data_IF_141292510626
#
_entry.id   IF_141292510626
#
_cell.length_a   1.000
_cell.length_b   1.000
_cell.length_c   1.000
_cell.angle_alpha   90.00
_cell.angle_beta   90.00
_cell.angle_gamma   90.00
#
_symmetry.space_group_name_H-M   'P 1'
#
loop_
_entity.id
_entity.type
_entity.pdbx_description
1 polymer ?
#
# COMPACT_ATOMS: atom_id res chain seq x y z
N UNK A 1 18.23 -1.30 -21.40
CA UNK A 1 18.06 -2.52 -20.53
C UNK A 1 16.85 -1.99 -19.94
N UNK A 2 15.91 -2.96 -20.12
CA UNK A 2 14.26 -2.83 -19.25
C UNK A 2 14.55 -3.96 -18.35
N UNK A 3 14.46 -3.27 -17.09
CA UNK A 3 14.80 -4.24 -15.45
C UNK A 3 13.78 -4.17 -14.56
N UNK A 4 13.43 -5.32 -14.57
CA UNK A 4 12.15 -5.26 -12.87
C UNK A 4 13.05 -5.08 -11.61
N UNK A 5 12.22 -4.42 -10.85
CA UNK A 5 12.64 -4.95 -9.53
C UNK A 5 11.49 -4.85 -8.44
N UNK A 6 11.73 -5.37 -7.33
CA UNK A 6 10.43 -5.61 -6.21
C UNK A 6 11.03 -4.30 -5.50
N UNK A 7 9.74 -3.81 -4.68
CA UNK A 7 10.13 -2.11 -4.25
C UNK A 7 9.37 -2.80 -2.90
N UNK A 8 9.83 -2.95 -1.68
CA UNK A 8 9.39 -3.25 -0.54
C UNK A 8 8.98 -1.91 0.19
N UNK A 9 8.04 -1.81 1.28
CA UNK A 9 7.77 -0.05 2.01
C UNK A 9 6.65 0.37 0.93
N UNK A 10 6.45 0.22 0.08
CA UNK A 10 5.06 1.26 -0.58
C UNK A 10 3.72 1.37 -0.19
N UNK A 11 3.47 1.94 0.65
CA UNK A 11 1.95 1.89 0.76
C UNK A 11 0.83 3.14 0.78
N UNK A 12 1.49 3.84 -0.50
CA UNK A 12 0.68 4.46 -0.95
C UNK A 12 1.32 5.35 -2.36
N UNK A 13 0.43 6.02 -2.83
CA UNK A 13 0.93 6.74 -4.21
C UNK A 13 2.14 7.62 -4.19
N UNK A 14 2.04 8.30 -2.82
CA UNK A 14 3.26 9.67 -2.55
C UNK A 14 4.87 8.47 -2.66
N UNK A 15 4.72 7.15 -2.37
CA UNK A 15 5.70 5.93 -1.95
C UNK A 15 6.34 5.84 -3.21
N UNK A 16 5.33 5.67 -3.96
CA UNK A 16 6.02 4.85 -5.37
C UNK A 16 5.93 6.55 -6.79
N UNK A 17 5.45 7.42 -6.29
CA UNK A 17 6.51 9.01 -7.19
C UNK A 17 7.41 8.93 -6.39
N UNK A 18 7.64 9.04 -4.91
CA UNK A 18 8.88 9.23 -4.66
C UNK A 18 10.05 8.19 -4.46
N UNK A 19 9.78 7.08 -4.82
CA UNK A 19 10.62 6.21 -5.95
C UNK A 19 10.88 6.67 -7.47
N UNK A 20 10.27 6.47 -7.95
CA UNK A 20 9.71 6.73 -9.61
C UNK A 20 10.81 7.96 -9.50
N UNK A 21 10.64 9.19 -8.93
CA UNK A 21 11.41 10.21 -9.14
C UNK A 21 12.60 9.96 -8.26
N UNK A 22 13.48 9.77 -7.50
CA UNK A 22 14.75 9.17 -7.13
C UNK A 22 15.31 8.83 -8.34
N UNK A 23 14.41 7.77 -8.98
CA UNK A 23 15.08 6.43 -10.16
C UNK A 23 15.36 7.40 -11.26
N UNK A 24 14.58 8.12 -11.36
CA UNK A 24 14.97 9.02 -12.92
C UNK A 24 15.44 9.97 -12.73
N UNK A 25 15.90 10.52 -11.68
CA UNK A 25 16.88 11.72 -11.51
C UNK A 25 18.74 11.07 -11.97
N UNK A 26 18.45 9.74 -12.01
CA UNK A 26 20.12 9.14 -12.08
C UNK A 26 20.26 9.22 -13.58
N UNK A 27 21.92 9.29 -13.94
CA UNK A 27 22.27 9.47 -15.20
C UNK A 27 22.05 8.17 -15.86
N UNK A 28 21.80 7.92 -17.04
CA UNK A 28 21.44 6.45 -17.61
C UNK A 28 20.26 6.06 -17.32
N UNK A 29 19.33 6.40 -16.87
CA UNK A 29 17.84 6.03 -16.38
C UNK A 29 16.80 6.63 -17.85
N UNK A 30 16.42 6.26 -18.63
CA UNK A 30 15.84 6.83 -19.52
C UNK A 30 13.86 6.68 -19.37
N UNK A 31 13.36 5.68 -18.83
CA UNK A 31 12.00 5.81 -18.17
C UNK A 31 12.02 4.37 -16.79
N UNK A 32 10.79 5.28 -16.00
CA UNK A 32 10.91 4.32 -14.74
C UNK A 32 9.18 4.03 -14.76
N UNK A 33 8.68 3.09 -14.69
CA UNK A 33 7.20 3.07 -14.05
C UNK A 33 7.36 2.05 -12.68
N UNK A 34 6.34 2.50 -11.56
CA UNK A 34 6.24 2.11 -10.66
C UNK A 34 4.83 1.73 -10.18
N UNK A 35 4.71 0.51 -10.06
CA UNK A 35 3.22 -0.23 -9.37
C UNK A 35 3.78 -0.10 -8.30
N UNK A 36 2.18 0.58 -7.57
CA UNK A 36 1.84 0.44 -5.80
C UNK A 36 0.95 -1.16 -6.09
N UNK A 37 0.65 -1.60 -6.94
CA UNK A 37 -0.62 -2.85 -6.88
C UNK A 37 0.21 -4.03 -6.75
N UNK A 38 1.89 -4.25 -7.77
CA UNK A 38 2.22 -4.99 -7.78
C UNK A 38 3.53 -5.09 -7.06
N UNK A 39 3.91 -3.96 -5.89
CA UNK A 39 5.10 -3.70 -5.13
C UNK A 39 5.99 -3.69 -6.37
N UNK A 40 6.17 -3.23 -7.26
CA UNK A 40 7.25 -3.66 -8.11
C UNK A 40 7.56 -2.35 -8.96
N UNK A 41 8.78 -1.96 -9.78
CA UNK A 41 9.23 -1.10 -10.36
C UNK A 41 9.63 -1.52 -11.45
N UNK A 42 9.49 -1.00 -12.78
CA UNK A 42 10.34 -1.38 -14.33
C UNK A 42 10.77 -0.52 -14.68
N UNK A 43 12.17 -0.28 -14.53
CA UNK A 43 13.24 0.43 -14.62
C UNK A 43 13.96 0.27 -16.57
N UNK A 44 13.87 1.69 -17.40
CA UNK A 44 15.06 1.24 -18.55
C UNK A 44 15.99 2.40 -18.42
N UNK A 45 16.89 1.55 -18.46
CA UNK A 45 18.34 1.94 -18.09
C UNK A 45 19.63 1.49 -19.28
N UNK A 46 20.50 2.59 -19.28
CA UNK A 46 22.19 2.01 -19.71
C UNK A 46 22.64 1.49 -18.77
N UNK A 47 23.24 0.26 -19.14
CA UNK A 47 24.27 -0.47 -18.06
C UNK A 47 25.47 -0.32 -18.36
N UNK A 48 25.83 0.46 -19.40
CA UNK A 48 27.26 1.08 -19.66
C UNK A 48 27.19 2.61 -18.85
N UNK A 49 26.06 3.17 -17.91
CA UNK A 49 26.26 4.23 -17.20
C UNK A 49 25.98 3.89 -15.89
N UNK A 50 25.01 2.82 -15.88
CA UNK A 50 24.38 2.92 -14.52
C UNK A 50 24.46 1.32 -13.95
N UNK A 51 24.81 0.84 -12.59
CA UNK A 51 24.69 -0.41 -12.12
C UNK A 51 23.27 -0.64 -11.33
N UNK A 52 23.08 -1.65 -11.52
CA UNK A 52 21.50 -1.87 -10.74
C UNK A 52 21.70 -1.92 -8.96
N UNK A 53 22.89 -1.98 -8.31
CA UNK A 53 23.14 -1.35 -7.14
C UNK A 53 22.85 0.02 -6.97
N UNK A 54 23.56 0.60 -7.96
CA UNK A 54 22.50 2.07 -7.41
C UNK A 54 21.56 2.67 -7.95
N UNK A 55 20.89 1.92 -8.84
CA UNK A 55 19.31 2.17 -8.80
C UNK A 55 18.51 1.44 -7.11
N UNK A 56 19.10 0.41 -6.86
CA UNK A 56 18.65 0.06 -5.40
C UNK A 56 18.74 1.13 -4.61
N UNK A 57 19.84 1.64 -4.27
CA UNK A 57 20.38 2.68 -3.45
C UNK A 57 19.82 4.10 -3.68
N UNK A 58 19.15 4.66 -4.39
CA UNK A 58 18.76 6.06 -4.96
C UNK A 58 17.04 5.35 -4.44
N UNK A 59 16.68 4.58 -4.15
CA UNK A 59 15.27 3.70 -4.21
C UNK A 59 15.43 3.94 -2.26
N UNK A 60 16.95 3.08 -1.92
CA UNK A 60 16.60 2.94 0.00
C UNK A 60 17.16 4.59 0.39
N UNK A 61 17.61 5.58 -1.07
CA UNK A 61 17.55 7.15 -0.43
C UNK A 61 16.48 8.08 -0.37
N UNK A 62 15.19 7.14 -1.11
CA UNK A 62 13.77 7.63 -1.26
C UNK A 62 13.04 7.12 0.10
N UNK A 63 14.00 6.01 0.75
CA UNK A 63 13.28 5.66 2.09
C UNK A 63 12.64 4.19 2.25
N UNK A 64 13.41 3.44 0.93
CA UNK A 64 12.28 2.25 0.60
C UNK A 64 13.26 1.19 0.14
N UNK A 65 12.48 -0.12 0.56
CA UNK A 65 13.55 -0.87 0.16
C UNK A 65 13.57 -1.58 -1.36
N UNK A 66 14.17 -1.52 -2.44
CA UNK A 66 14.64 -2.60 -3.01
C UNK A 66 15.36 -3.76 -3.48
N UNK A 67 14.66 -4.63 -4.16
CA UNK A 67 15.78 -5.83 -4.87
C UNK A 67 15.63 -5.75 -6.35
N UNK A 68 16.26 -6.86 -6.86
CA UNK A 68 16.42 -7.18 -7.90
C UNK A 68 15.42 -8.38 -8.48
N UNK A 69 13.96 -8.23 -9.30
CA UNK A 69 13.43 -9.43 -9.79
C UNK A 69 13.98 -10.50 -10.60
N UNK A 70 13.66 -11.84 -9.98
CA UNK A 70 14.97 -12.92 -10.29
C UNK A 70 13.55 -13.91 -10.79
N UNK A 71 13.24 -14.45 -12.12
CA UNK A 71 12.05 -14.85 -12.89
C UNK A 71 12.46 -16.49 -12.07
N UNK A 72 11.62 -17.16 -11.49
CA UNK A 72 11.51 -18.10 -10.68
C UNK A 72 11.90 -18.27 -9.29
N UNK A 73 12.92 -17.82 -8.68
CA UNK A 73 13.09 -17.87 -7.33
C UNK A 73 11.26 -16.84 -6.50
N UNK A 74 11.13 -15.23 -7.07
CA UNK A 74 10.22 -14.67 -7.14
C UNK A 74 8.89 -15.27 -7.17
N UNK A 75 8.92 -16.36 -8.56
CA UNK A 75 7.39 -16.75 -8.69
C UNK A 75 7.16 -18.00 -7.59
N UNK A 76 8.25 -18.90 -6.84
CA UNK A 76 7.69 -19.95 -5.71
C UNK A 76 7.48 -19.11 -4.64
N UNK A 77 8.28 -17.63 -4.13
CA UNK A 77 7.90 -16.45 -3.04
C UNK A 77 6.93 -16.76 -2.93
N UNK A 78 5.63 -16.43 -4.40
CA UNK A 78 4.14 -16.25 -4.70
C UNK A 78 3.63 -17.54 -4.23
N UNK A 79 3.77 -18.31 -3.52
CA UNK A 79 3.00 -18.82 -2.90
C UNK A 79 2.10 -18.90 -1.25
N UNK A 80 1.90 -17.07 -1.25
CA UNK A 80 0.72 -16.61 -0.37
C UNK A 80 1.00 -15.23 -1.03
N UNK A 81 0.01 -14.59 -2.25
CA UNK A 81 -0.18 -13.59 -1.94
C UNK A 81 -1.56 -12.92 -2.15
N UNK A 82 -2.94 -14.38 -1.41
CA UNK A 82 -4.13 -13.93 -1.29
C UNK A 82 -3.68 -13.46 0.57
N UNK A 83 -3.24 -13.54 1.31
CA UNK A 83 -2.80 -13.61 2.44
C UNK A 83 -2.79 -11.80 2.51
N UNK A 84 -1.49 -11.56 1.63
CA UNK A 84 -0.51 -9.82 2.32
C UNK A 84 -1.72 -9.27 1.79
N UNK A 85 -2.36 -8.70 0.84
CA UNK A 85 -3.51 -7.45 0.90
C UNK A 85 -4.80 -7.23 1.51
N UNK A 86 -5.09 -8.39 1.75
CA UNK A 86 -6.51 -8.77 3.16
C UNK A 86 -5.84 -8.93 4.73
N UNK A 87 -4.52 -8.81 4.96
CA UNK A 87 -4.13 -8.86 5.93
C UNK A 87 -3.55 -7.60 6.55
N UNK A 88 -3.21 -6.65 4.93
CA UNK A 88 -2.89 -5.60 5.29
C UNK A 88 -4.46 -4.54 5.44
N UNK A 89 -5.43 -4.86 4.59
CA UNK A 89 -6.66 -4.46 5.14
C UNK A 89 -7.17 -4.45 6.50
N UNK A 90 -7.13 -6.08 6.90
CA UNK A 90 -7.35 -6.00 8.27
C UNK A 90 -6.47 -5.59 8.99
N UNK A 91 -5.64 -4.89 9.07
CA UNK A 91 -4.39 -4.47 10.29
C UNK A 91 -5.11 -2.57 10.13
N UNK A 92 -5.17 -2.43 8.76
CA UNK A 92 -5.94 -1.00 8.63
C UNK A 92 -7.15 -0.83 9.27
N UNK A 93 -7.85 -1.88 9.46
CA UNK A 93 -9.55 -2.12 10.07
C UNK A 93 -9.16 -2.11 11.45
N UNK A 94 -8.02 -2.93 12.27
CA UNK A 94 -7.78 -2.70 13.65
C UNK A 94 -7.26 -1.70 14.00
N UNK A 95 -6.65 -1.01 13.18
CA UNK A 95 -6.28 0.41 13.32
C UNK A 95 -7.07 1.65 13.48
N UNK A 96 -8.12 1.84 12.60
CA UNK A 96 -9.25 2.07 12.54
C UNK A 96 -10.18 1.87 13.65
N UNK A 97 -10.75 0.37 14.39
CA UNK A 97 -11.10 0.38 15.24
C UNK A 97 -10.60 0.95 16.34
N UNK A 98 -9.68 0.78 16.73
CA UNK A 98 -8.22 1.36 17.84
C UNK A 98 -8.83 2.52 17.79
N UNK A 99 -8.41 3.77 17.11
CA UNK A 99 -8.87 4.93 16.81
C UNK A 99 -9.98 5.14 17.20
N UNK A 100 -10.91 4.86 16.91
CA UNK A 100 -12.31 5.44 16.94
C UNK A 100 -13.00 5.02 18.57
N UNK A 101 -12.06 3.80 18.83
CA UNK A 101 -12.71 3.34 20.25
C UNK A 101 -12.19 4.39 21.61
N UNK A 102 -11.17 4.90 21.60
CA UNK A 102 -10.39 5.58 22.26
C UNK A 102 -10.66 7.31 21.59
N UNK A 103 -10.80 7.75 20.33
CA UNK A 103 -11.55 8.99 20.04
C UNK A 103 -12.67 9.50 20.36
N UNK A 104 -13.38 8.48 20.34
CA UNK A 104 -15.50 8.92 20.68
C UNK A 104 -15.02 9.38 22.67
N UNK A 105 -14.20 8.47 23.40
CA UNK A 105 -14.14 9.36 24.71
C UNK A 105 -13.37 10.09 24.95
N UNK A 106 -12.43 10.53 24.14
CA UNK A 106 -11.23 12.14 23.90
C UNK A 106 -12.49 13.09 23.32
N UNK A 107 -13.22 12.67 22.36
CA UNK A 107 -14.26 13.89 22.39
C UNK A 107 -15.56 14.21 23.12
N UNK A 108 -15.27 13.39 23.88
CA UNK A 108 -16.53 13.47 24.90
C UNK A 108 -15.83 14.19 26.09
N UNK A 109 -14.95 13.64 26.11
CA UNK A 109 -13.97 14.38 27.59
C UNK A 109 -13.81 16.07 27.15
N UNK A 110 -13.22 16.14 25.91
CA UNK A 110 -12.51 17.60 25.02
C UNK A 110 -14.01 18.32 25.08
N UNK A 111 -14.24 17.87 24.48
CA UNK A 111 -16.20 18.95 24.18
C UNK A 111 -17.56 18.94 24.86
N UNK A 112 -17.65 17.51 25.69
CA UNK A 112 -18.53 17.29 26.48
C UNK A 112 -18.91 18.76 26.95
N UNK A 113 -18.27 19.30 27.91
CA UNK A 113 -18.70 20.33 28.58
C UNK A 113 -18.69 21.92 27.59
N UNK A 114 -18.67 22.06 26.61
CA UNK A 114 -19.36 22.88 25.78
C UNK A 114 -20.69 22.49 25.08
N UNK A 115 -21.32 21.48 24.87
CA UNK A 115 -22.41 20.84 24.31
C UNK A 115 -23.16 20.77 25.69
N UNK A 116 -22.97 21.18 26.38
CA UNK A 116 -24.18 20.97 28.07
C UNK A 116 -24.29 19.24 28.36
N UNK A 117 -23.22 18.60 27.81
CA UNK A 117 -23.77 17.15 28.43
C UNK A 117 -23.24 16.53 29.71
N UNK A 118 -24.19 16.22 30.36
CA UNK A 118 -23.69 15.94 32.09
C UNK A 118 -22.46 15.37 31.67
N UNK A 119 -21.08 15.87 32.13
CA UNK A 119 -20.18 15.23 32.12
C UNK A 119 -19.48 15.13 33.62
N UNK A 120 -18.28 13.80 33.97
CA UNK A 120 -18.44 13.33 34.92
C UNK A 120 -17.96 14.01 36.25
N UNK A 121 -18.11 13.94 37.15
CA UNK A 121 -18.24 15.08 38.47
C UNK A 121 -16.85 15.19 39.16
N UNK A 122 -16.05 13.98 38.46
CA UNK A 122 -14.20 13.86 38.77
C UNK A 122 -13.71 14.72 37.76
N UNK A 123 -14.16 15.13 36.43
CA UNK A 123 -13.53 16.06 35.71
C UNK A 123 -13.67 17.46 36.07
N UNK A 124 -14.79 17.47 36.30
CA UNK A 124 -15.54 18.97 36.79
C UNK A 124 -14.37 20.21 37.30
N UNK A 125 -14.59 21.29 37.01
CA UNK A 125 -14.15 22.47 37.42
C UNK A 125 -12.30 22.44 37.60
N UNK A 126 -11.81 23.84 38.23
CA UNK A 126 -10.63 24.23 37.87
C UNK A 126 -9.22 23.41 38.90
N UNK A 127 -10.31 23.19 39.64
CA UNK A 127 -9.31 22.09 40.68
C UNK A 127 -9.02 20.71 40.24
N UNK A 128 -9.51 20.30 39.35
CA UNK A 128 -9.43 18.75 38.64
C UNK A 128 -8.47 19.14 37.02
N UNK A 129 -8.49 20.25 36.77
CA UNK A 129 -8.11 20.22 35.21
C UNK A 129 -6.24 19.55 34.87
N UNK A 130 -5.74 18.91 35.91
CA UNK A 130 -4.97 18.38 35.75
C UNK A 130 -5.10 16.79 35.24
N UNK A 131 -6.06 16.23 36.28
CA UNK A 131 -6.73 15.10 35.92
C UNK A 131 -7.31 14.86 34.44
N UNK A 132 -7.96 16.11 34.05
CA UNK A 132 -8.62 16.51 32.55
C UNK A 132 -7.47 16.30 32.11
N UNK A 133 -6.31 17.17 31.73
CA UNK A 133 -5.36 17.19 30.84
C UNK A 133 -4.78 15.73 30.71
N UNK A 134 -4.25 15.02 31.59
CA UNK A 134 -3.88 13.77 32.17
C UNK A 134 -4.60 12.57 30.82
N UNK A 135 -6.10 12.27 31.13
CA UNK A 135 -7.11 11.57 31.06
C UNK A 135 -6.96 11.62 29.31
N UNK A 136 -7.67 13.36 28.84
CA UNK A 136 -6.54 13.19 27.35
C UNK A 136 -5.65 12.90 26.96
N UNK A 137 -4.48 13.08 27.50
CA UNK A 137 -3.02 12.54 26.76
C UNK A 137 -3.44 10.70 27.02
N UNK A 138 -4.16 10.49 28.27
CA UNK A 138 -4.03 8.61 28.31
C UNK A 138 -4.55 8.01 27.04
N UNK A 139 -6.31 8.98 27.02
CA UNK A 139 -6.55 8.13 25.47
C UNK A 139 -6.32 8.59 24.44
N UNK A 140 -5.26 9.65 24.07
CA UNK A 140 -4.68 10.42 22.76
C UNK A 140 -3.06 8.72 22.66
N UNK A 141 -2.32 8.25 23.85
CA UNK A 141 -1.53 7.46 23.66
C UNK A 141 -1.54 6.29 22.59
N UNK A 142 -2.44 5.35 22.62
CA UNK A 142 -2.80 4.24 21.54
C UNK A 142 -3.36 4.97 20.59
N UNK A 143 -4.13 5.62 20.24
CA UNK A 143 -4.22 6.01 18.84
C UNK A 143 -3.00 6.41 18.53
N UNK A 144 -2.06 7.18 18.70
CA UNK A 144 -0.63 7.48 17.99
C UNK A 144 -0.10 6.34 18.09
N UNK A 145 -0.03 5.56 18.84
CA UNK A 145 1.08 3.95 19.22
C UNK A 145 0.58 2.98 17.77
N UNK A 146 -0.37 3.06 17.83
CA UNK A 146 -1.90 2.56 16.49
C UNK A 146 -1.35 3.17 15.22
N UNK A 147 -1.03 4.43 15.17
CA UNK A 147 -0.93 5.04 14.08
C UNK A 147 0.39 5.76 13.85
N UNK A 148 1.56 4.67 14.63
CA UNK A 148 3.54 4.83 14.52
C UNK A 148 3.63 5.21 13.25
N UNK A 149 2.96 4.22 12.02
CA UNK A 149 4.03 4.57 11.06
C UNK A 149 3.89 5.71 10.50
N UNK A 150 2.71 6.73 10.24
CA UNK A 150 2.51 7.80 10.21
C UNK A 150 3.86 8.73 10.27
N UNK A 151 4.07 9.12 11.43
CA UNK A 151 5.36 9.23 12.12
C UNK A 151 6.31 9.00 11.89
N UNK A 152 6.88 7.32 11.53
CA UNK A 152 8.12 6.55 10.91
C UNK A 152 8.17 7.48 9.19
N UNK A 153 7.66 7.09 8.50
CA UNK A 153 7.05 7.38 7.42
C UNK A 153 7.33 9.06 7.03
N UNK A 154 6.70 9.72 8.15
CA UNK A 154 6.99 11.64 7.73
C UNK A 154 8.06 11.92 8.48
N UNK A 155 8.44 11.58 9.48
CA UNK A 155 10.05 12.37 9.97
C UNK A 155 10.99 11.79 8.88
N UNK A 156 11.16 10.58 8.51
CA UNK A 156 12.07 9.97 7.01
C UNK A 156 11.96 10.49 6.14
N UNK A 157 10.67 10.76 5.42
CA UNK A 157 10.88 11.44 4.04
C UNK A 157 10.96 13.13 4.67
N UNK A 158 10.45 13.35 5.59
CA UNK A 158 11.47 14.68 5.85
C UNK A 158 12.48 15.24 5.86
N UNK A 159 13.07 14.24 6.25
CA UNK A 159 14.80 14.27 6.60
C UNK A 159 15.51 14.25 5.11
N UNK A 160 14.81 13.11 4.48
CA UNK A 160 15.67 12.67 3.37
C UNK A 160 14.77 14.23 2.19
N UNK A 161 13.81 15.30 2.45
CA UNK A 161 13.89 16.79 1.52
C UNK A 161 12.50 15.84 0.44
N UNK A 162 11.64 15.37 1.02
CA UNK A 162 10.71 14.62 -0.21
C UNK A 162 9.63 14.94 0.67
N UNK A 163 8.88 15.80 1.07
CA UNK A 163 7.76 15.74 2.11
C UNK A 163 6.42 15.73 1.44
N UNK A 164 5.55 14.44 1.97
CA UNK A 164 4.46 14.33 1.71
C UNK A 164 3.16 14.40 2.40
N UNK A 165 2.12 13.43 2.01
CA UNK A 165 0.91 13.69 3.45
C UNK A 165 1.38 13.45 4.46
N UNK A 166 1.63 12.54 5.13
CA UNK A 166 2.60 11.86 6.30
C UNK A 166 3.52 12.63 6.72
N UNK A 167 3.72 13.57 6.22
CA UNK A 167 4.94 14.18 6.61
C UNK A 167 4.59 15.46 7.58
N UNK A 168 3.05 16.02 6.55
CA UNK A 168 1.85 17.30 7.55
C UNK A 168 1.88 16.66 8.51
N UNK A 169 1.28 15.45 8.44
CA UNK A 169 0.56 14.91 9.69
C UNK A 169 1.37 14.32 11.06
N UNK A 170 2.46 14.10 10.67
CA UNK A 170 3.39 13.97 11.97
C UNK A 170 3.85 15.42 12.21
N UNK A 171 4.11 16.39 11.30
CA UNK A 171 4.56 17.75 12.37
C UNK A 171 3.15 18.36 12.91
N UNK A 172 1.86 18.28 12.33
CA UNK A 172 1.06 18.73 13.20
C UNK A 172 0.57 17.80 14.13
N UNK A 173 0.06 16.77 13.67
CA UNK A 173 -0.43 16.43 15.34
C UNK A 173 1.05 16.13 16.37
N UNK A 174 2.41 16.14 15.96
CA UNK A 174 3.18 15.82 17.37
C UNK A 174 3.47 17.30 17.98
N UNK A 175 3.13 18.59 17.06
CA UNK A 175 3.10 19.77 17.85
C UNK A 175 2.08 19.94 18.41
N UNK A 176 0.97 19.65 18.33
CA UNK A 176 -0.05 19.62 19.19
C UNK A 176 -0.34 18.69 20.24
N UNK A 177 0.57 17.69 20.02
CA UNK A 177 0.82 16.59 21.28
C UNK A 177 1.98 16.97 21.99
N UNK A 178 2.99 17.86 21.53
CA UNK A 178 3.62 18.62 22.76
C UNK A 178 3.29 19.81 22.94
N UNK A 179 2.50 20.54 22.66
CA UNK A 179 2.24 21.88 23.17
C UNK A 179 1.10 21.27 24.21
N UNK A 180 0.20 19.70 23.92
CA UNK A 180 -0.41 19.07 25.02
C UNK A 180 0.68 19.28 26.10
N UNK A 181 1.60 18.66 26.25
CA UNK A 181 2.47 18.06 27.54
C UNK A 181 3.22 19.35 28.27
N UNK A 182 2.93 19.99 27.16
CA UNK A 182 3.42 21.48 27.79
C UNK A 182 2.43 22.07 28.44
N UNK A 183 1.29 22.13 28.24
CA UNK A 183 0.18 22.76 28.89
C UNK A 183 -0.12 21.92 30.07
N UNK A 184 -0.11 21.03 30.27
CA UNK A 184 0.44 20.26 31.57
C UNK A 184 0.92 20.44 32.43
N UNK A 185 2.13 20.54 32.08
CA UNK A 185 3.02 20.83 33.30
C UNK A 185 2.77 22.41 33.76
N UNK A 186 2.12 23.49 32.72
CA UNK A 186 1.48 24.47 33.40
C UNK A 186 0.39 24.52 34.11
N UNK A 187 -0.38 23.72 33.34
CA UNK A 187 -1.70 23.45 34.34
C UNK A 187 -1.34 23.04 35.64
N UNK A 188 -0.14 22.06 35.99
CA UNK A 188 0.09 21.39 37.74
C UNK A 188 1.11 22.60 38.45
N UNK A 189 1.98 23.90 37.33
CA UNK A 189 2.23 24.57 37.88
C UNK A 189 1.16 25.84 38.53
N UNK A 190 0.02 25.90 37.91
CA UNK A 190 -0.92 26.87 38.43
C UNK A 190 -1.38 26.33 39.18
N UNK A 191 -1.61 24.97 39.33
CA UNK A 191 -2.37 24.51 41.04
C UNK A 191 -1.83 24.68 41.52
N UNK A 192 -0.37 24.50 41.47
CA UNK A 192 0.54 24.41 42.59
C UNK A 192 0.71 25.65 43.46
N UNK A 193 0.86 26.73 42.82
CA UNK A 193 0.60 28.36 42.96
C UNK A 193 -0.53 28.82 43.44
N UNK A 194 -1.54 28.11 43.35
CA UNK A 194 -3.20 28.51 43.38
C UNK A 194 -3.17 29.73 42.18
N UNK A 195 -2.75 29.68 41.11
CA UNK A 195 -2.63 30.58 39.80
C UNK A 195 -3.97 30.54 38.97
N UNK A 196 -5.45 30.46 39.36
CA UNK A 196 -6.18 29.70 38.68
C UNK A 196 -6.48 30.03 37.17
N UNK A 197 -6.49 31.34 36.88
CA UNK A 197 -6.20 31.85 35.71
C UNK A 197 -5.49 31.48 34.62
N UNK A 198 -3.84 31.02 35.03
CA UNK A 198 -3.24 30.12 33.96
C UNK A 198 -3.99 28.86 34.37
N UNK A 199 -4.49 28.19 34.71
CA UNK A 199 -4.99 26.93 35.18
C UNK A 199 -6.22 26.61 33.96
N UNK A 200 -7.33 27.74 34.11
CA UNK A 200 -8.32 28.17 33.06
C UNK A 200 -7.73 27.91 31.64
N UNK A 201 -6.66 28.80 31.74
CA UNK A 201 -5.93 29.59 30.26
C UNK A 201 -5.62 28.20 29.34
N UNK A 202 -4.96 27.40 30.00
CA UNK A 202 -3.90 26.15 29.53
C UNK A 202 -4.80 25.03 29.58
N UNK A 203 -5.92 25.00 30.27
CA UNK A 203 -7.18 24.18 30.55
C UNK A 203 -7.87 23.80 28.87
N UNK A 204 -8.07 25.17 28.35
CA UNK A 204 -9.31 25.37 27.38
C UNK A 204 -8.05 25.41 26.03
N UNK A 205 -6.89 25.47 26.05
CA UNK A 205 -6.43 25.54 25.67
C UNK A 205 -5.52 24.07 25.10
N UNK A 206 -6.20 22.99 25.29
CA UNK A 206 -5.62 21.94 25.11
C UNK A 206 -5.96 21.46 23.78
N UNK A 207 -4.85 20.60 22.55
CA UNK A 207 -4.98 20.54 21.28
C UNK A 207 -4.74 18.47 21.38
N UNK A 208 -5.10 17.72 22.16
CA UNK A 208 -4.80 16.22 22.33
C UNK A 208 -6.32 15.67 21.24
N UNK A 209 -7.43 16.04 21.07
CA UNK A 209 -8.37 16.00 20.55
C UNK A 209 -8.04 16.26 19.09
N UNK A 210 -7.58 17.29 18.97
CA UNK A 210 -7.03 17.52 17.46
C UNK A 210 -6.25 17.17 16.90
N UNK A 211 -4.93 16.44 17.36
CA UNK A 211 -4.12 15.11 17.37
C UNK A 211 -4.39 14.21 16.97
N UNK A 212 -5.35 13.53 17.91
CA UNK A 212 -6.00 12.46 17.69
C UNK A 212 -6.82 12.17 16.69
N UNK A 213 -7.90 13.22 16.05
CA UNK A 213 -8.88 13.00 15.15
C UNK A 213 -8.32 13.46 14.02
N UNK A 214 -7.19 14.05 13.55
CA UNK A 214 -6.33 14.38 12.64
C UNK A 214 -5.64 12.80 12.11
N UNK A 215 -5.21 12.15 13.00
CA UNK A 215 -4.78 10.49 13.22
C UNK A 215 -5.72 10.20 12.72
N UNK A 216 -6.99 9.43 13.48
CA UNK A 216 -8.20 8.44 13.10
C UNK A 216 -9.22 9.26 11.63
N UNK A 217 -9.20 10.16 11.46
CA UNK A 217 -9.86 10.73 10.08
C UNK A 217 -9.06 10.40 9.11
N UNK A 218 -7.68 10.63 8.94
CA UNK A 218 -6.58 9.98 7.72
C UNK A 218 -7.17 8.44 7.77
N UNK A 219 -6.94 7.67 9.05
CA UNK A 219 -6.95 6.32 9.28
C UNK A 219 -8.29 6.03 8.54
N UNK A 220 -8.92 6.70 8.59
CA UNK A 220 -10.44 6.18 7.81
C UNK A 220 -10.11 6.48 6.39
N UNK A 221 -9.23 7.61 5.99
CA UNK A 221 -9.62 7.73 4.30
C UNK A 221 -8.71 6.66 3.86
N UNK A 222 -7.23 6.57 4.21
CA UNK A 222 -6.58 5.48 3.69
C UNK A 222 -7.44 4.31 3.68
N UNK A 223 -7.62 3.75 4.72
CA UNK A 223 -8.65 2.42 4.76
C UNK A 223 -9.85 2.21 3.98
N UNK A 224 -10.65 3.40 3.48
CA UNK A 224 -11.40 3.98 2.31
C UNK A 224 -10.75 3.20 1.23
N UNK A 225 -9.76 4.03 0.64
CA UNK A 225 -8.95 4.25 -0.34
C UNK A 225 -8.28 2.45 -0.95
N UNK A 226 -7.60 1.97 0.54
CA UNK A 226 -7.50 0.80 0.56
C UNK A 226 -8.32 -0.31 -0.13
N UNK A 227 -9.39 -0.46 0.90
CA UNK A 227 -10.61 -1.27 0.82
C UNK A 227 -11.28 -1.12 -1.25
N UNK A 228 -10.77 0.43 -1.82
CA UNK A 228 -11.38 0.46 -3.00
C UNK A 228 -10.37 -0.01 -3.87
N UNK A 229 -8.98 -0.37 -3.62
CA UNK A 229 -7.90 -0.67 -4.39
C UNK A 229 -8.15 -2.03 -4.17
N UNK A 230 -8.55 -2.88 -3.16
CA UNK A 230 -8.25 -4.15 -2.92
C UNK A 230 -9.26 -5.16 -3.84
N UNK A 231 -10.45 -4.01 -4.15
CA UNK A 231 -11.67 -4.38 -4.74
C UNK A 231 -11.25 -4.98 -6.37
N UNK A 232 -10.41 -3.71 -6.76
CA UNK A 232 -10.44 -4.44 -8.27
C UNK A 232 -9.10 -4.82 -8.62
N UNK A 233 -8.16 -5.48 -7.61
CA UNK A 233 -7.14 -6.15 -7.35
C UNK A 233 -7.74 -8.23 -7.35
N UNK A 234 -8.86 -7.93 -6.24
CA UNK A 234 -9.73 -9.29 -6.28
C UNK A 234 -10.09 -9.43 -7.32
N UNK A 235 -10.66 -8.91 -8.52
CA UNK A 235 -10.80 -9.09 -9.83
C UNK A 235 -9.95 -9.90 -11.08
N UNK A 236 -8.29 -9.17 -10.53
CA UNK A 236 -7.62 -9.72 -11.58
C UNK A 236 -7.04 -11.20 -11.02
N UNK A 237 -6.99 -11.20 -9.67
CA UNK A 237 -6.51 -12.31 -9.17
C UNK A 237 -7.76 -13.88 -9.22
N UNK A 238 -9.09 -13.40 -9.69
CA UNK A 238 -9.91 -14.30 -10.13
C UNK A 238 -9.57 -14.82 -11.44
N UNK A 239 -9.16 -13.98 -11.84
CA UNK A 239 -8.36 -14.55 -13.37
C UNK A 239 -7.16 -15.52 -13.54
N UNK A 240 -6.45 -15.66 -12.09
CA UNK A 240 -5.31 -16.51 -12.39
C UNK A 240 -5.02 -17.25 -11.20
N UNK A 241 -6.19 -17.31 -10.84
CA UNK A 241 -7.39 -19.02 -10.47
C UNK A 241 -7.50 -19.51 -11.63
N UNK A 242 -7.66 -19.55 -12.99
CA UNK A 242 -8.38 -20.16 -13.69
C UNK A 242 -7.20 -20.71 -14.17
N UNK A 243 -5.85 -20.77 -14.23
CA UNK A 243 -4.47 -21.54 -14.83
C UNK A 243 -4.87 -22.60 -13.72
N UNK A 244 -4.29 -23.89 -14.31
CA UNK A 244 -4.13 -25.22 -13.64
C UNK A 244 -3.09 -24.95 -12.64
N UNK A 245 -2.79 -25.62 -11.21
CA UNK A 245 -1.35 -25.82 -10.80
C UNK A 245 -0.81 -26.79 -10.86
N UNK A 246 -1.09 -27.78 -11.53
CA UNK A 246 -0.50 -29.31 -11.95
C UNK A 246 -0.71 -29.99 -13.38
N UNK A 247 0.38 -30.40 -13.98
CA UNK A 247 0.32 -30.49 -15.61
C UNK A 247 0.98 -32.01 -15.18
N UNK A 248 -0.11 -33.13 -16.31
CA UNK A 248 0.45 -34.29 -16.18
C UNK A 248 1.15 -34.66 -17.84
N UNK A 249 2.40 -34.73 -17.79
CA UNK A 249 3.40 -34.55 -18.69
C UNK A 249 4.30 -36.33 -18.78
N UNK A 250 4.58 -36.46 -20.10
CA UNK A 250 5.00 -37.80 -20.56
C UNK A 250 6.22 -37.60 -20.62
N UNK A 251 7.19 -38.38 -19.10
CA UNK A 251 8.81 -38.41 -19.67
C UNK A 251 9.18 -39.81 -19.18
N UNK A 252 10.23 -40.54 -20.07
CA UNK A 252 10.88 -41.69 -19.83
C UNK A 252 9.58 -42.85 -19.83
N UNK A 253 8.43 -42.62 -21.13
CA UNK A 253 7.15 -43.13 -21.55
C UNK A 253 6.49 -43.36 -20.26
N UNK A 254 6.85 -42.64 -19.17
CA UNK A 254 5.85 -42.77 -18.17
C UNK A 254 5.01 -41.45 -17.96
N UNK A 255 3.51 -41.59 -17.59
CA UNK A 255 2.95 -40.65 -16.96
C UNK A 255 3.42 -39.69 -15.77
N UNK A 256 3.96 -38.40 -15.59
CA UNK A 256 3.85 -37.70 -14.14
C UNK A 256 3.20 -36.91 -13.85
N UNK A 257 3.17 -36.66 -13.12
CA UNK A 257 1.98 -35.53 -12.51
C UNK A 257 3.10 -34.45 -12.02
N UNK A 258 3.23 -32.82 -12.52
CA UNK A 258 4.21 -32.07 -12.24
C UNK A 258 3.80 -30.69 -11.80
N UNK A 259 3.87 -29.77 -10.80
CA UNK A 259 3.76 -28.35 -10.64
C UNK A 259 3.95 -28.31 -12.25
N UNK A 260 2.85 -26.94 -12.12
CA UNK A 260 2.54 -26.13 -13.97
C UNK A 260 4.27 -25.76 -14.26
N UNK A 261 4.53 -24.91 -13.10
CA UNK A 261 5.86 -24.39 -13.57
C UNK A 261 7.01 -25.38 -13.55
N UNK A 262 6.85 -26.44 -13.37
CA UNK A 262 7.99 -26.97 -14.06
C UNK A 262 7.94 -28.13 -15.20
N UNK A 263 7.05 -27.67 -16.26
CA UNK A 263 6.92 -27.84 -17.07
C UNK A 263 7.63 -27.24 -18.42
N UNK A 264 8.28 -27.59 -18.67
CA UNK A 264 9.21 -27.53 -19.43
C UNK A 264 8.87 -27.17 -21.50
N UNK A 265 9.78 -26.70 -22.27
CA UNK A 265 9.20 -26.27 -23.33
C UNK A 265 9.20 -27.91 -24.18
N UNK A 266 8.91 -28.32 -25.30
CA UNK A 266 8.20 -29.40 -25.69
C UNK A 266 8.05 -30.90 -25.09
N UNK A 267 7.58 -30.43 -23.46
CA UNK A 267 6.91 -31.82 -22.86
C UNK A 267 5.63 -32.21 -23.80
N UNK A 268 5.53 -33.21 -23.85
CA UNK A 268 4.12 -34.25 -23.88
C UNK A 268 3.10 -33.88 -22.79
N UNK A 269 2.38 -32.96 -22.89
CA UNK A 269 1.47 -33.11 -21.68
C UNK A 269 -0.01 -33.65 -22.52
N UNK A 270 -0.56 -34.14 -21.21
CA UNK A 270 -1.53 -35.12 -21.09
C UNK A 270 -2.83 -34.27 -21.20
N UNK A 271 -3.92 -34.14 -21.91
CA UNK A 271 -5.30 -33.27 -21.46
C UNK A 271 -6.15 -34.47 -21.28
N UNK A 272 -7.40 -34.68 -20.38
CA UNK A 272 -8.30 -35.86 -19.96
C UNK A 272 -9.30 -34.40 -20.24
N UNK A 273 -10.67 -35.34 -20.75
CA UNK A 273 -11.99 -34.49 -20.73
C UNK A 273 -12.37 -33.87 -19.46
N UNK A 274 -12.92 -32.19 -19.40
CA UNK A 274 -12.96 -32.18 -18.16
C UNK A 274 -12.04 -31.22 -17.65
N UNK A 275 -10.88 -31.68 -18.27
CA UNK A 275 -9.65 -30.98 -17.51
C UNK A 275 -9.46 -29.75 -18.55
N UNK A 276 -8.55 -28.73 -17.67
CA UNK A 276 -8.42 -27.53 -18.12
C UNK A 276 -6.78 -27.49 -18.91
N UNK A 277 -6.17 -26.93 -19.99
CA UNK A 277 -4.99 -27.24 -20.33
C UNK A 277 -4.07 -26.16 -19.55
N UNK A 278 -3.06 -26.74 -19.23
CA UNK A 278 -2.28 -26.14 -18.23
C UNK A 278 -1.17 -24.61 -18.85
N UNK A 279 -0.67 -25.35 -20.11
CA UNK A 279 0.14 -24.31 -20.79
C UNK A 279 -0.37 -24.21 -22.28
N UNK A 280 0.18 -23.43 -23.32
CA UNK A 280 0.16 -23.24 -24.93
C UNK A 280 0.95 -24.16 -25.41
N UNK A 281 0.45 -24.74 -26.13
CA UNK A 281 0.70 -26.26 -27.62
C UNK A 281 0.44 -26.63 -28.49
N UNK A 282 0.82 -27.72 -29.36
CA UNK A 282 0.35 -28.01 -30.39
C UNK A 282 0.02 -29.25 -30.20
N UNK A 283 -1.33 -29.65 -30.76
CA UNK A 283 -1.57 -31.28 -30.25
C UNK A 283 -1.16 -32.30 -31.52
N UNK A 284 0.00 -33.02 -30.70
CA UNK A 284 0.58 -34.13 -31.41
C UNK A 284 -0.26 -35.75 -31.75
N UNK A 285 -1.49 -35.95 -30.93
CA UNK A 285 -2.23 -36.62 -30.81
C UNK A 285 -3.44 -36.79 -30.26
N UNK A 286 -4.09 -37.33 -31.14
CA UNK A 286 -6.09 -37.28 -30.42
C UNK A 286 -6.73 -36.04 -31.30
N UNK A 287 -8.01 -36.18 -30.83
CA UNK A 287 -8.68 -34.67 -30.94
C UNK A 287 -9.82 -34.66 -29.77
N UNK A 288 -10.46 -33.48 -29.54
CA UNK A 288 -10.75 -32.82 -29.08
C UNK A 288 -12.03 -31.42 -29.32
N UNK A 289 -12.95 -31.60 -28.26
CA UNK A 289 -13.72 -30.08 -28.67
C UNK A 289 -12.90 -29.05 -27.24
N UNK A 290 -13.03 -28.07 -27.75
CA UNK A 290 -12.22 -27.55 -26.39
C UNK A 290 -12.91 -25.77 -26.65
N UNK A 291 -13.49 -25.61 -25.54
CA UNK A 291 -14.18 -24.55 -24.66
C UNK A 291 -12.80 -23.37 -24.25
N UNK A 292 -12.92 -22.32 -25.21
CA UNK A 292 -12.15 -21.43 -25.17
C UNK A 292 -12.74 -19.92 -24.43
N UNK A 293 -14.07 -20.42 -24.36
CA UNK A 293 -14.98 -19.21 -23.48
C UNK A 293 -14.36 -17.74 -22.62
N UNK A 294 -13.26 -18.20 -21.63
CA UNK A 294 -12.53 -17.89 -20.70
C UNK A 294 -11.55 -16.57 -21.52
N UNK A 295 -11.35 -17.25 -22.65
CA UNK A 295 -9.85 -16.38 -23.46
C UNK A 295 -10.81 -15.33 -24.62
N UNK A 296 -11.46 -16.09 -25.48
CA UNK A 296 -12.52 -15.51 -26.53
C UNK A 296 -13.81 -14.78 -26.43
N UNK A 297 -14.77 -15.12 -25.22
CA UNK A 297 -15.55 -14.84 -24.73
C UNK A 297 -16.88 -15.43 -25.62
N UNK A 298 -16.41 -16.85 -26.49
CA UNK A 298 -17.39 -17.57 -27.27
C UNK A 298 -17.89 -18.57 -26.52
N UNK A 299 -19.26 -19.05 -26.68
CA UNK A 299 -19.46 -19.86 -25.90
C UNK A 299 -19.37 -21.77 -26.28
N UNK A 300 -19.16 -21.24 -27.56
CA UNK A 300 -19.19 -22.53 -28.65
C UNK A 300 -17.93 -22.86 -28.88
N UNK A 301 -17.65 -24.31 -28.08
CA UNK A 301 -16.69 -25.26 -28.29
C UNK A 301 -15.58 -25.52 -29.52
N UNK A 302 -14.88 -24.86 -29.78
CA UNK A 302 -14.13 -24.94 -30.85
C UNK A 302 -13.88 -26.75 -30.80
N UNK A 303 -13.85 -27.35 -32.32
CA UNK A 303 -13.18 -28.69 -32.77
C UNK A 303 -11.38 -28.46 -32.60
N UNK A 304 -10.81 -29.23 -31.80
CA UNK A 304 -9.35 -29.63 -32.39
C UNK A 304 -9.22 -30.69 -32.56
N UNK A 305 -8.40 -30.76 -34.12
CA UNK A 305 -7.39 -32.02 -34.59
C UNK A 305 -6.01 -31.92 -34.36
N UNK A 306 -5.30 -33.48 -34.72
CA UNK A 306 -3.78 -32.55 -34.42
C UNK A 306 -2.97 -32.04 -35.16
N UNK A 307 -2.39 -31.62 -34.83
CA UNK A 307 -1.96 -29.70 -35.31
C UNK A 307 -2.62 -28.83 -35.03
N UNK A 308 -3.71 -28.45 -34.44
CA UNK A 308 -3.87 -27.35 -34.19
C UNK A 308 -3.58 -26.81 -32.60
N UNK A 309 -3.53 -25.14 -32.73
CA UNK A 309 -2.89 -24.97 -31.21
C UNK A 309 -4.30 -25.15 -29.92
N UNK A 310 -3.66 -25.31 -28.70
CA UNK A 310 -4.33 -24.89 -27.99
C UNK A 310 -3.52 -24.26 -26.94
N UNK A 311 -4.48 -23.17 -26.28
CA UNK A 311 -4.49 -22.55 -25.02
C UNK A 311 -4.65 -22.75 -23.56
N UNK A 312 -3.68 -22.23 -22.81
CA UNK A 312 -3.65 -22.11 -21.02
C UNK A 312 -5.32 -21.80 -20.60
N UNK A 313 -5.52 -22.29 -19.32
CA UNK A 313 -6.89 -22.20 -18.99
C UNK A 313 -8.34 -22.80 -19.84
N UNK A 314 -8.07 -22.75 -21.27
CA UNK A 314 -8.95 -23.92 -21.88
C UNK A 314 -9.46 -25.04 -21.20
N UNK A 315 -11.01 -25.22 -21.56
CA UNK A 315 -11.23 -26.54 -21.10
C UNK A 315 -11.57 -27.82 -21.85
N UNK A 316 -10.48 -28.95 -22.29
CA UNK A 316 -11.30 -29.70 -22.58
C UNK A 316 -12.32 -30.53 -22.52
N UNK A 317 -13.50 -30.30 -23.27
CA UNK A 317 -14.63 -31.06 -23.24
C UNK A 317 -14.46 -32.12 -22.99
N UNK A 318 -14.69 -32.58 -24.25
CA UNK A 318 -14.43 -33.95 -25.11
C UNK A 318 -13.34 -34.79 -25.77
N UNK A 319 -13.12 -36.19 -25.52
CA UNK A 319 -11.87 -36.72 -25.86
C UNK A 319 -10.29 -36.18 -25.29
N UNK A 320 -9.63 -36.92 -25.53
CA UNK A 320 -8.39 -37.69 -24.60
C UNK A 320 -7.02 -36.74 -25.81
N UNK A 321 -6.66 -36.18 -25.89
CA UNK A 321 -5.15 -35.81 -26.69
C UNK A 321 -3.99 -35.34 -25.75
N UNK A 322 -2.60 -35.87 -26.42
CA UNK A 322 -1.59 -35.00 -26.03
C UNK A 322 -0.91 -34.14 -26.70
N UNK A 323 -0.12 -33.31 -26.31
CA UNK A 323 0.12 -31.93 -27.35
C UNK A 323 1.81 -31.27 -26.52
N UNK A 324 2.73 -30.98 -27.28
CA UNK A 324 3.94 -30.76 -27.00
C UNK A 324 3.71 -28.92 -26.61
N UNK A 325 4.58 -28.74 -25.66
CA UNK A 325 4.21 -27.11 -24.93
C UNK A 325 5.17 -26.63 -26.02
N UNK A 326 4.53 -25.48 -26.24
CA UNK A 326 5.18 -24.13 -27.15
C UNK A 326 5.83 -23.17 -26.20
N UNK A 327 4.36 -22.87 -25.39
CA UNK A 327 4.83 -21.56 -24.37
C UNK A 327 4.75 -21.66 -23.16
N UNK A 328 5.87 -21.58 -21.84
CA UNK A 328 5.24 -22.16 -20.58
C UNK A 328 5.15 -20.71 -19.99
N UNK A 329 5.08 -20.82 -18.80
CA UNK A 329 5.03 -19.85 -17.53
C UNK A 329 4.35 -18.59 -17.96
N UNK A 330 5.62 -17.40 -17.86
CA UNK A 330 5.09 -16.01 -18.47
C UNK A 330 4.94 -15.98 -19.86
N UNK A 331 5.38 -17.08 -20.81
CA UNK A 331 5.22 -16.54 -22.39
C UNK A 331 3.83 -16.75 -22.89
N UNK A 332 2.72 -17.95 -21.95
CA UNK A 332 1.42 -18.22 -22.16
C UNK A 332 0.83 -16.83 -22.49
N UNK A 333 -0.32 -17.35 -23.72
CA UNK A 333 -1.39 -16.42 -24.06
C UNK A 333 -1.99 -15.86 -23.00
N UNK A 334 -2.40 -16.38 -21.82
CA UNK A 334 -3.02 -16.09 -20.71
C UNK A 334 -2.19 -15.05 -19.70
N UNK A 335 -0.86 -15.35 -19.55
CA UNK A 335 0.10 -14.77 -18.73
C UNK A 335 0.55 -13.52 -19.76
N UNK A 336 0.82 -13.61 -21.25
CA UNK A 336 0.64 -11.80 -21.66
C UNK A 336 -0.68 -11.35 -21.42
N UNK A 337 -2.28 -11.82 -21.82
CA UNK A 337 -3.52 -10.98 -21.32
C UNK A 337 -2.92 -10.70 -19.94
N UNK A 338 -2.70 -11.18 -18.78
CA UNK A 338 -2.52 -10.56 -17.87
C UNK A 338 -1.94 -9.31 -17.45
N UNK A 339 -0.60 -9.57 -18.20
CA UNK A 339 0.58 -9.11 -17.90
C UNK A 339 -0.01 -7.92 -18.87
N UNK A 340 -0.82 -7.70 -20.01
CA UNK A 340 -1.33 -6.14 -20.79
C UNK A 340 -2.49 -5.84 -19.80
N UNK A 341 -3.43 -6.52 -19.41
CA UNK A 341 -4.54 -6.20 -18.01
C UNK A 341 -4.19 -5.19 -17.17
N UNK A 342 -2.60 -5.90 -16.47
CA UNK A 342 -1.50 -5.58 -15.69
C UNK A 342 -1.24 -3.95 -15.81
N UNK A 343 -0.66 -4.33 -16.84
CA UNK A 343 0.22 -2.49 -17.56
C UNK A 343 -0.69 -1.65 -17.89
N UNK A 344 -2.47 -2.11 -18.21
CA UNK A 344 -3.14 -1.19 -18.49
C UNK A 344 -3.52 -0.60 -16.85
N UNK A 345 -3.97 -1.37 -16.17
CA UNK A 345 -4.64 -1.22 -14.82
C UNK A 345 -3.33 -0.36 -13.91
N UNK A 346 -2.41 -1.12 -14.38
CA UNK A 346 -1.34 -0.13 -13.02
C UNK A 346 -1.09 1.24 -13.89
N UNK A 347 -1.74 1.76 -15.08
CA UNK A 347 -1.68 3.25 -15.26
C UNK A 347 -2.49 3.86 -14.28
N UNK A 348 -1.26 4.42 -13.88
CA UNK A 348 -1.72 5.80 -12.82
C UNK A 348 -3.05 6.11 -12.60
N UNK A 349 -3.77 5.89 -11.87
CA UNK A 349 -4.54 6.75 -11.47
C UNK A 349 -4.55 8.25 -10.80
N UNK A 350 -4.82 9.46 -11.93
CA UNK A 350 -4.26 10.53 -12.26
C UNK A 350 -4.26 11.47 -10.51
N UNK A 351 -5.89 11.26 -9.84
CA UNK A 351 -6.38 11.80 -8.92
C UNK A 351 -5.21 11.75 -8.05
N UNK A 352 -4.46 10.66 -7.48
CA UNK A 352 -3.31 10.59 -6.12
C UNK A 352 -2.17 11.51 -6.45
N UNK A 353 -2.00 11.60 -7.64
CA UNK A 353 -0.59 12.41 -8.21
C UNK A 353 -0.78 13.63 -7.49
N UNK A 354 -2.06 14.23 -7.47
CA UNK A 354 -2.43 15.59 -7.58
C UNK A 354 -2.34 16.15 -5.70
N UNK A 355 -2.90 15.33 -4.86
CA UNK A 355 -2.87 15.08 -3.69
C UNK A 355 -1.29 15.48 -3.25
N UNK A 356 -0.54 14.93 -3.38
CA UNK A 356 1.00 14.73 -3.13
C UNK A 356 1.93 15.78 -3.57
N UNK A 357 1.14 16.26 -5.05
CA UNK A 357 2.23 17.21 -5.25
C UNK A 357 1.91 18.63 -4.72
N UNK A 358 0.60 18.52 -4.45
CA UNK A 358 0.24 19.92 -3.56
C UNK A 358 0.67 19.81 -1.87
N UNK A 359 0.53 18.30 -1.33
CA UNK A 359 1.65 18.37 -0.12
C UNK A 359 3.04 18.62 -0.42
N UNK A 360 3.75 18.22 -1.35
CA UNK A 360 5.35 18.65 -1.57
C UNK A 360 6.00 19.86 -1.60
N UNK A 361 4.25 21.25 -2.00
CA UNK A 361 4.59 22.57 -2.17
C UNK A 361 4.19 23.24 -0.91
N UNK A 362 2.93 22.52 -0.67
CA UNK A 362 2.35 22.97 0.74
C UNK A 362 2.84 23.11 2.21
N UNK A 363 3.44 21.83 2.23
CA UNK A 363 4.02 21.54 3.71
C UNK A 363 5.51 22.41 3.57
N UNK A 364 6.18 22.51 2.98
CA UNK A 364 7.43 23.29 3.07
C UNK A 364 6.95 25.00 3.19
N UNK A 365 6.05 25.46 2.48
CA UNK A 365 5.03 26.72 2.77
C UNK A 365 4.27 26.67 3.76
N UNK A 366 3.93 25.97 4.87
CA UNK A 366 3.43 25.84 5.88
C UNK A 366 4.38 26.37 6.87
N UNK A 367 5.50 25.15 7.14
CA UNK A 367 6.54 25.47 8.14
C UNK A 367 7.46 26.96 7.65
N UNK A 368 7.63 27.34 6.44
CA UNK A 368 8.18 28.72 6.06
C UNK A 368 7.06 29.93 7.10
N UNK A 369 6.14 29.85 6.72
CA UNK A 369 5.04 30.81 7.18
C UNK A 369 4.96 30.86 8.74
N UNK A 370 5.00 29.43 9.33
CA UNK A 370 4.97 29.08 10.96
C UNK A 370 6.28 29.77 11.40
N UNK A 371 7.91 29.47 11.14
CA UNK A 371 9.15 30.14 11.21
C UNK A 371 8.90 31.65 11.08
N UNK A 372 8.79 32.02 10.40
CA UNK A 372 8.73 33.31 10.08
C UNK A 372 7.19 34.66 11.34
N UNK A 373 6.32 33.74 10.80
CA UNK A 373 5.38 34.60 12.14
C UNK A 373 5.91 34.17 13.39
N UNK A 374 6.56 33.00 13.46
CA UNK A 374 7.18 32.96 14.98
C UNK A 374 8.48 33.93 15.56
N UNK A 375 8.61 33.97 14.50
CA UNK A 375 10.56 35.18 14.76
C UNK A 375 9.57 36.78 14.53
N UNK A 376 8.83 36.78 13.54
CA UNK A 376 8.13 38.04 13.56
C UNK A 376 7.55 38.44 15.06
N UNK A 377 6.60 37.66 15.31
CA UNK A 377 6.04 37.67 16.67
C UNK A 377 7.25 37.49 17.75
N UNK A 378 8.07 37.13 17.96
CA UNK A 378 9.34 37.20 18.85
C UNK A 378 9.67 38.22 19.11
N UNK A 379 10.53 39.26 17.88
CA UNK A 379 10.46 40.89 17.37
C UNK A 379 10.28 41.60 17.47
N UNK A 380 8.71 41.74 17.29
CA UNK A 380 7.78 42.22 17.74
C UNK A 380 7.00 42.99 19.48
N UNK A 381 7.23 41.99 20.36
CA UNK A 381 7.59 41.72 21.41
C UNK A 381 6.08 41.55 22.33
N UNK A 382 5.21 41.31 21.32
CA UNK A 382 4.27 40.78 21.79
C UNK A 382 3.74 39.93 22.71
N UNK A 383 4.28 38.96 23.81
CA UNK A 383 4.23 37.96 24.67
C UNK A 383 2.69 37.70 24.12
N UNK A 384 2.51 36.41 23.77
CA UNK A 384 1.74 35.49 23.39
C UNK A 384 0.82 35.58 25.24
N UNK A 385 0.09 36.49 25.58
CA UNK A 385 -0.85 36.70 26.81
C UNK A 385 -1.28 35.47 27.09
#
# INVERSE_FOLDING_TARGET
>A
MNQKFNVSGMTCSACSAAVEKSVRKLEGVSDVNVSLLTNSMTVEYNEEKIETGEIEKAVENAGYAASLFIPGVDASAKSKPANSVDEQIKGMKQRLIVSFVFLLPLLYISMGHMIGIPTLMWLHGTKNAGNFAFLQLLLTLPIVYVNRKYYQSGFKTLIHRAPNMDSLIAIGSSAAIIYGIFAIFKINYGLGHNELGIVEKYKNDLYFETAAMILALITLGKFLEARSKGKTSEAIEKLMDLAPKTATVVRDDKEVEVPVENVELGDIVIVRPGQRIPVDGVIVEGSSSVDQSALTGESIPVEKLTGDKVYAATINKSGFFKFSAEKVGSDTTLAQIIRLVEEASSSKAPISKLADKISGVFVPVVIVIAVLSSIIWLVAGESPE
#
